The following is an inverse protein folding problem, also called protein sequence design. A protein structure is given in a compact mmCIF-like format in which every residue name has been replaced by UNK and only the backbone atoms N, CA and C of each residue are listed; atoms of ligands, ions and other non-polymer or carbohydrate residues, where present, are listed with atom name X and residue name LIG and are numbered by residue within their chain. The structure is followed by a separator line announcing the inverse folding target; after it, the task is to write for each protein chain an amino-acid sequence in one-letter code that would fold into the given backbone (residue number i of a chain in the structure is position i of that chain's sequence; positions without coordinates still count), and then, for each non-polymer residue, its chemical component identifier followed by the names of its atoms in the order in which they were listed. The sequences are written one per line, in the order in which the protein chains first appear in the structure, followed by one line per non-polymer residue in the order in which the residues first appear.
data_IF_384857670259
#
_entry.id   IF_384857670259
#
_cell.length_a   1.000
_cell.length_b   1.000
_cell.length_c   1.000
_cell.angle_alpha   90.00
_cell.angle_beta   90.00
_cell.angle_gamma   90.00
#
_symmetry.space_group_name_H-M   'P 1'
#
loop_
_entity.id
_entity.type
_entity.pdbx_description
1 polymer ?
#
# COMPACT_ATOMS: atom_id res chain seq x y z
N UNK A 1 12.55 -12.27 35.33
CA UNK A 1 11.50 -12.97 34.71
C UNK A 1 12.08 -14.18 33.94
N UNK A 2 12.17 -15.56 34.83
CA UNK A 2 13.29 -16.67 34.15
C UNK A 2 11.58 -17.82 33.01
N UNK A 3 11.88 -18.18 32.37
CA UNK A 3 10.92 -18.69 31.38
C UNK A 3 11.84 -19.10 30.36
N UNK A 4 11.63 -20.64 29.86
CA UNK A 4 12.31 -20.80 28.46
C UNK A 4 11.74 -20.19 27.49
N UNK A 5 10.67 -19.80 27.48
CA UNK A 5 10.25 -19.43 26.14
C UNK A 5 9.48 -18.03 26.23
N UNK A 6 9.76 -17.00 25.55
CA UNK A 6 9.91 -15.33 25.30
C UNK A 6 9.27 -15.33 23.99
N UNK A 7 8.25 -14.47 23.93
CA UNK A 7 7.35 -14.63 22.38
C UNK A 7 6.72 -13.25 22.53
N UNK A 8 7.10 -12.09 21.68
CA UNK A 8 5.95 -11.27 21.18
C UNK A 8 5.07 -12.04 20.71
N UNK A 9 4.00 -11.50 19.82
CA UNK A 9 2.84 -12.49 18.92
C UNK A 9 1.77 -11.52 18.80
N UNK A 10 1.71 -11.48 17.34
CA UNK A 10 0.25 -10.68 16.95
C UNK A 10 -1.08 -11.87 16.80
N UNK A 11 -2.37 -11.49 16.53
CA UNK A 11 -3.41 -12.04 16.53
C UNK A 11 -4.10 -11.33 15.32
N UNK A 12 -3.78 -12.46 14.08
CA UNK A 12 -5.06 -12.28 12.87
C UNK A 12 -6.21 -12.76 13.14
N UNK A 13 -7.08 -13.12 12.22
CA UNK A 13 -7.96 -13.39 12.38
C UNK A 13 -8.48 -15.19 12.68
N UNK A 14 -7.67 -15.35 11.45
CA UNK A 14 -7.90 -17.01 12.07
C UNK A 14 -6.70 -17.55 12.79
N UNK A 15 -5.31 -16.41 12.95
CA UNK A 15 -3.69 -17.34 13.15
C UNK A 15 -3.54 -16.35 14.63
N UNK A 16 -2.49 -17.05 15.25
CA UNK A 16 -1.30 -16.25 15.99
C UNK A 16 -0.20 -16.11 15.54
N UNK A 17 0.42 -15.03 14.89
CA UNK A 17 1.69 -15.01 14.47
C UNK A 17 3.04 -14.45 15.48
N UNK A 18 4.69 -15.54 15.48
CA UNK A 18 5.47 -14.85 16.44
C UNK A 18 6.20 -13.97 15.67
N UNK A 19 6.14 -12.65 16.21
CA UNK A 19 7.07 -11.94 15.85
C UNK A 19 8.62 -12.10 16.17
N UNK A 20 8.93 -12.82 17.18
CA UNK A 20 9.82 -12.66 17.85
C UNK A 20 9.73 -14.19 18.54
N UNK A 21 10.70 -15.43 18.82
CA UNK A 21 11.09 -15.96 19.98
C UNK A 21 12.06 -16.49 20.14
N UNK A 22 12.47 -16.53 21.75
CA UNK A 22 13.48 -16.59 22.61
C UNK A 22 13.58 -18.64 23.12
N UNK A 23 13.99 -19.65 22.82
CA UNK A 23 14.19 -20.82 23.42
C UNK A 23 12.60 -21.92 22.46
N UNK A 24 11.71 -21.44 22.09
CA UNK A 24 11.23 -22.27 20.86
C UNK A 24 11.69 -23.10 20.49
N UNK A 25 13.14 -23.03 19.77
CA UNK A 25 13.78 -23.96 18.97
C UNK A 25 14.10 -25.00 19.84
N UNK A 26 14.86 -24.82 21.01
CA UNK A 26 15.15 -25.72 21.57
C UNK A 26 14.26 -26.76 22.63
N UNK A 27 13.05 -26.51 22.41
CA UNK A 27 11.37 -27.64 22.71
C UNK A 27 10.95 -27.52 21.07
N UNK A 28 11.47 -27.74 20.20
CA UNK A 28 10.93 -28.64 19.24
C UNK A 28 10.01 -27.81 18.64
N UNK A 29 9.27 -26.53 18.94
CA UNK A 29 8.56 -25.93 18.67
C UNK A 29 9.36 -24.44 17.49
N UNK A 30 10.59 -24.55 17.34
CA UNK A 30 10.95 -23.61 16.51
C UNK A 30 10.94 -23.22 15.61
N UNK A 31 10.30 -24.15 14.83
CA UNK A 31 9.96 -23.64 12.72
C UNK A 31 8.41 -22.91 13.20
N UNK A 32 7.40 -23.40 14.11
CA UNK A 32 6.38 -23.11 14.11
C UNK A 32 6.53 -21.22 14.29
N UNK A 33 6.12 -20.84 13.11
CA UNK A 33 5.87 -18.84 12.83
C UNK A 33 4.65 -18.59 13.16
N UNK A 34 3.54 -19.54 12.92
CA UNK A 34 1.73 -19.21 13.74
C UNK A 34 1.38 -20.17 13.74
N UNK A 35 0.54 -20.25 14.42
CA UNK A 35 -0.93 -21.27 15.05
C UNK A 35 -1.92 -20.67 14.98
N UNK A 36 -2.95 -21.51 14.82
CA UNK A 36 -4.19 -21.60 14.97
C UNK A 36 -4.37 -20.61 16.42
N UNK A 37 -5.50 -19.53 15.86
CA UNK A 37 -6.03 -18.92 17.26
C UNK A 37 -6.84 -19.33 18.31
N UNK A 38 -7.20 -20.58 17.98
CA UNK A 38 -8.15 -21.10 18.45
C UNK A 38 -7.76 -21.78 19.61
N UNK A 39 -6.57 -22.41 19.19
CA UNK A 39 -5.52 -22.92 20.12
C UNK A 39 -4.62 -22.24 21.34
N UNK A 40 -4.79 -21.37 21.01
CA UNK A 40 -3.74 -20.55 21.36
C UNK A 40 -4.23 -19.53 22.95
N UNK A 41 -3.23 -19.81 24.04
CA UNK A 41 -3.11 -18.65 25.41
C UNK A 41 -2.94 -17.28 24.66
N UNK A 42 -2.58 -17.27 23.55
CA UNK A 42 -2.98 -15.55 23.75
C UNK A 42 -3.67 -14.69 23.29
N UNK A 43 -5.04 -15.54 22.37
CA UNK A 43 -6.22 -15.42 22.33
C UNK A 43 -7.18 -14.37 23.90
N UNK A 44 -6.89 -15.97 24.53
CA UNK A 44 -7.40 -15.82 25.71
C UNK A 44 -6.50 -14.32 26.72
N UNK A 45 -5.73 -14.27 26.25
CA UNK A 45 -4.68 -13.31 26.98
C UNK A 45 -5.78 -11.77 26.90
N UNK A 46 -5.80 -11.12 25.43
CA UNK A 46 -6.06 -9.96 24.84
C UNK A 46 -7.58 -9.50 25.66
N UNK A 47 -8.39 -10.46 25.94
CA UNK A 47 -9.75 -11.11 26.06
C UNK A 47 -9.56 -10.34 27.96
N UNK A 48 -8.23 -10.75 28.78
CA UNK A 48 -8.54 -10.74 29.75
C UNK A 48 -7.89 -9.16 30.76
N UNK A 49 -8.24 -8.01 29.41
CA UNK A 49 -7.86 -6.84 29.98
C UNK A 49 -6.12 -6.37 29.93
N UNK A 50 -5.57 -4.94 30.34
CA UNK A 50 -4.37 -4.84 29.98
C UNK A 50 -3.34 -5.21 30.95
N UNK A 51 -3.93 -5.80 32.16
CA UNK A 51 -2.92 -6.80 33.08
C UNK A 51 -2.95 -8.38 32.63
N UNK A 52 -3.31 -8.66 31.52
CA UNK A 52 -3.33 -10.17 31.21
C UNK A 52 -3.30 -11.15 32.35
N UNK A 53 -3.12 -12.47 32.08
CA UNK A 53 -3.16 -13.49 33.35
C UNK A 53 -1.55 -14.38 33.14
N UNK A 54 -1.50 -15.20 34.35
CA UNK A 54 -0.85 -16.26 34.56
C UNK A 54 -1.65 -17.48 34.47
N UNK A 55 -0.90 -18.48 33.93
CA UNK A 55 -1.70 -20.17 34.31
C UNK A 55 -0.36 -21.09 35.27
N UNK A 56 -0.37 -21.27 36.26
CA UNK A 56 0.85 -21.94 36.86
C UNK A 56 1.07 -23.49 36.45
N UNK A 57 -0.45 -24.31 36.57
CA UNK A 57 -0.45 -25.66 36.08
C UNK A 57 -1.25 -25.38 35.07
N UNK A 58 -0.91 -25.57 33.13
CA UNK A 58 -2.06 -25.44 32.94
C UNK A 58 -2.97 -27.02 31.89
N UNK A 59 -2.39 -28.22 33.06
CA UNK A 59 -2.97 -29.29 33.02
C UNK A 59 -4.46 -28.90 34.33
N UNK A 60 -4.34 -28.41 35.05
CA UNK A 60 -5.20 -27.80 35.94
C UNK A 60 -6.08 -26.36 36.10
N UNK A 61 -5.78 -26.03 34.79
CA UNK A 61 -6.78 -24.64 34.11
C UNK A 61 -7.85 -25.41 33.47
N UNK A 62 -9.04 -25.32 33.86
CA UNK A 62 -10.30 -25.96 33.04
C UNK A 62 -10.17 -25.34 31.44
N UNK A 63 -9.64 -23.97 31.20
CA UNK A 63 -9.66 -23.37 29.88
C UNK A 63 -8.67 -23.97 28.79
N UNK A 64 -7.58 -24.67 29.39
CA UNK A 64 -6.58 -25.36 28.80
C UNK A 64 -5.80 -26.57 28.89
N UNK A 65 -6.36 -27.58 30.10
CA UNK A 65 -6.42 -28.59 30.19
C UNK A 65 -6.65 -29.38 29.12
N UNK A 66 -7.50 -29.46 28.07
CA UNK A 66 -7.80 -30.43 27.35
C UNK A 66 -7.07 -30.00 25.56
N UNK A 67 -6.76 -28.73 26.05
CA UNK A 67 -5.77 -27.89 24.95
C UNK A 67 -4.55 -28.47 23.71
N UNK A 68 -5.16 -28.71 22.88
CA UNK A 68 -3.51 -28.60 22.04
C UNK A 68 -2.11 -28.49 22.30
N UNK A 69 -1.95 -27.15 23.05
CA UNK A 69 -0.72 -26.59 23.82
C UNK A 69 -0.06 -27.61 24.88
N UNK A 70 -1.72 -27.82 25.61
CA UNK A 70 -0.95 -28.88 26.70
C UNK A 70 -0.76 -30.40 26.29
N UNK A 71 -1.52 -30.47 25.68
CA UNK A 71 -1.50 -32.35 25.35
C UNK A 71 -0.73 -32.91 23.90
N UNK A 72 -0.36 -32.04 23.65
CA UNK A 72 1.08 -32.64 22.17
C UNK A 72 2.16 -31.86 22.37
N UNK A 73 1.89 -30.88 22.98
CA UNK A 73 3.56 -29.88 23.04
C UNK A 73 3.60 -29.94 24.28
N UNK A 74 3.18 -30.58 25.63
CA UNK A 74 3.24 -30.26 26.95
C UNK A 74 3.68 -29.07 27.88
N UNK A 75 3.06 -27.68 27.21
CA UNK A 75 3.29 -26.23 27.49
C UNK A 75 2.46 -26.58 29.02
N UNK A 76 3.22 -25.88 30.02
CA UNK A 76 2.46 -26.60 32.00
C UNK A 76 2.51 -24.88 32.63
N UNK A 77 3.28 -23.76 32.05
CA UNK A 77 3.28 -22.75 32.72
C UNK A 77 3.23 -21.74 31.61
N UNK A 78 2.33 -20.96 31.87
CA UNK A 78 2.03 -19.72 30.93
C UNK A 78 2.11 -18.47 31.71
N UNK A 79 1.99 -17.25 31.10
CA UNK A 79 2.20 -15.87 31.41
C UNK A 79 2.02 -15.07 30.72
N UNK A 80 0.79 -14.59 30.30
CA UNK A 80 0.66 -13.47 28.98
C UNK A 80 0.17 -11.88 29.28
N UNK A 81 0.73 -11.18 29.01
CA UNK A 81 0.29 -9.66 28.91
C UNK A 81 -0.39 -8.95 27.23
N UNK A 82 -1.26 -8.45 27.48
CA UNK A 82 -1.61 -8.09 25.96
C UNK A 82 -0.31 -6.72 25.58
N UNK A 83 -0.27 -6.94 23.76
CA UNK A 83 0.33 -5.71 23.63
C UNK A 83 -0.46 -4.96 22.63
N UNK A 84 -0.61 -3.97 23.57
CA UNK A 84 -1.31 -2.90 22.64
C UNK A 84 -1.12 -2.12 21.25
N UNK A 85 -1.52 -1.71 20.85
CA UNK A 85 -1.37 -0.72 19.35
C UNK A 85 -1.05 0.31 19.70
N UNK A 86 -0.05 0.51 18.48
CA UNK A 86 0.70 1.93 18.97
C UNK A 86 0.22 3.05 18.74
N UNK A 87 0.44 3.93 19.36
CA UNK A 87 -0.20 5.19 19.40
C UNK A 87 0.35 6.06 17.81
N UNK A 88 0.25 6.06 17.21
CA UNK A 88 0.68 6.54 15.65
C UNK A 88 0.30 7.49 15.48
N UNK A 89 -0.55 8.72 15.75
CA UNK A 89 -1.17 9.55 15.39
C UNK A 89 -0.59 10.55 16.09
N UNK A 90 -0.45 10.20 17.59
CA UNK A 90 -0.03 10.50 18.91
C UNK A 90 -1.51 11.36 19.25
N UNK A 91 -2.36 11.00 19.15
CA UNK A 91 -3.71 11.47 19.44
C UNK A 91 -3.88 10.48 20.80
N UNK A 92 -4.72 11.96 22.21
CA UNK A 92 -5.18 11.35 23.35
C UNK A 92 -6.47 9.80 22.46
N UNK A 93 -7.06 10.32 21.81
CA UNK A 93 -8.59 9.42 21.71
C UNK A 93 -7.70 8.02 21.18
N UNK A 94 -6.76 8.41 20.25
CA UNK A 94 -5.71 6.78 19.91
C UNK A 94 -5.37 6.34 21.18
N UNK A 95 -4.88 6.56 22.09
CA UNK A 95 -4.14 6.17 23.83
C UNK A 95 -5.61 5.69 24.35
N UNK A 96 -6.89 6.32 24.41
CA UNK A 96 -7.80 5.63 24.86
C UNK A 96 -8.36 5.16 24.93
N UNK A 97 -8.48 4.76 23.23
CA UNK A 97 -9.02 3.33 22.45
C UNK A 97 -8.11 2.66 22.20
N UNK A 98 -6.72 2.45 22.60
CA UNK A 98 -5.97 1.37 21.77
C UNK A 98 -6.64 0.29 22.11
N UNK A 99 -6.16 -0.83 20.98
CA UNK A 99 -6.68 -2.15 21.07
C UNK A 99 -5.88 -3.48 21.52
N UNK A 100 -6.17 -4.20 22.08
CA UNK A 100 -4.74 -5.36 21.66
C UNK A 100 -4.62 -5.97 20.48
N UNK A 101 -3.38 -5.98 19.93
CA UNK A 101 -2.91 -6.50 18.51
C UNK A 101 -2.16 -7.74 19.07
N UNK A 102 -2.03 -7.99 19.97
CA UNK A 102 -1.10 -9.10 20.26
C UNK A 102 -1.10 -9.58 21.57
N UNK A 103 0.29 -10.19 21.83
CA UNK A 103 0.74 -10.73 23.56
C UNK A 103 1.88 -10.58 23.89
N UNK A 104 2.86 -10.33 24.59
CA UNK A 104 3.80 -10.97 24.93
C UNK A 104 3.71 -11.68 26.23
N UNK A 105 4.45 -13.06 26.11
CA UNK A 105 4.06 -13.96 26.70
C UNK A 105 5.41 -14.89 27.20
N UNK A 106 5.11 -15.51 28.16
CA UNK A 106 6.31 -16.54 28.59
C UNK A 106 5.81 -17.88 29.04
N UNK A 107 6.18 -19.09 28.02
CA UNK A 107 5.54 -20.58 28.68
C UNK A 107 6.79 -20.97 28.76
N UNK A 108 6.68 -22.11 29.65
CA UNK A 108 7.41 -23.40 30.46
C UNK A 108 6.57 -24.59 30.40
N UNK A 109 7.37 -25.66 30.04
CA UNK A 109 6.85 -27.12 29.88
C UNK A 109 7.36 -27.27 31.50
N UNK A 110 7.50 -26.93 32.85
CA UNK A 110 7.04 -27.17 34.27
C UNK A 110 6.37 -26.07 34.78
N UNK A 111 5.38 -26.72 35.39
CA UNK A 111 4.68 -25.79 36.24
C UNK A 111 5.36 -25.10 37.65
N UNK A 112 4.72 -24.06 37.24
CA UNK A 112 5.60 -22.67 39.03
C UNK A 112 4.46 -23.18 39.95
N UNK A 113 5.25 -22.43 40.97
CA UNK A 113 4.29 -22.51 41.98
C UNK A 113 4.11 -21.06 42.65
N UNK A 114 4.72 -20.16 41.60
CA UNK A 114 4.25 -18.90 41.71
C UNK A 114 4.53 -17.87 40.97
N UNK A 115 3.91 -16.69 40.62
CA UNK A 115 4.18 -15.80 39.48
C UNK A 115 3.49 -14.52 40.20
N UNK A 116 4.41 -13.86 40.40
CA UNK A 116 4.46 -12.59 41.62
C UNK A 116 4.52 -11.61 40.82
N UNK A 117 3.78 -10.38 42.26
CA UNK A 117 2.79 -8.99 41.69
C UNK A 117 4.15 -8.06 40.75
N UNK A 118 5.48 -8.78 41.06
CA UNK A 118 7.20 -7.84 40.88
C UNK A 118 6.79 -8.59 39.14
N UNK A 119 6.89 -9.71 39.15
CA UNK A 119 6.89 -10.38 37.60
C UNK A 119 6.14 -10.18 36.81
N UNK A 120 4.92 -9.93 37.10
CA UNK A 120 3.49 -9.02 36.58
C UNK A 120 4.10 -8.04 35.89
N UNK A 121 4.51 -6.97 37.31
CA UNK A 121 4.64 -5.88 36.79
C UNK A 121 6.32 -5.54 35.56
N UNK A 122 6.90 -6.52 36.01
CA UNK A 122 8.13 -6.74 34.33
C UNK A 122 7.64 -7.08 33.56
N UNK A 123 6.57 -8.15 33.34
CA UNK A 123 6.48 -8.20 32.08
C UNK A 123 5.12 -7.16 31.31
N UNK A 124 4.30 -6.69 32.03
CA UNK A 124 3.70 -5.35 31.45
C UNK A 124 4.56 -4.43 31.01
N UNK A 125 6.07 -4.14 32.19
CA UNK A 125 6.64 -3.10 31.54
C UNK A 125 7.55 -3.21 30.12
N UNK A 126 7.78 -4.48 29.67
CA UNK A 126 8.40 -5.30 28.86
C UNK A 126 7.14 -5.13 27.59
N UNK A 127 5.52 -5.12 27.74
CA UNK A 127 4.79 -5.19 26.47
C UNK A 127 5.26 -3.67 26.10
N UNK A 128 4.98 -2.75 27.38
CA UNK A 128 4.87 -1.22 26.97
C UNK A 128 6.12 -1.07 26.09
N UNK A 129 7.06 -1.14 26.41
CA UNK A 129 8.63 -1.33 25.71
C UNK A 129 8.67 -1.60 24.51
N UNK A 130 8.02 -2.66 24.27
CA UNK A 130 7.71 -3.49 22.62
C UNK A 130 7.08 -2.88 21.80
N UNK A 131 5.67 -2.16 22.29
CA UNK A 131 4.93 -0.98 21.98
C UNK A 131 5.69 0.27 21.46
N UNK A 132 6.11 0.37 22.45
CA UNK A 132 7.00 1.81 22.12
C UNK A 132 8.54 2.06 20.67
N UNK A 133 8.81 0.46 21.01
CA UNK A 133 10.03 0.59 20.17
C UNK A 133 8.92 -0.52 18.32
N UNK A 134 7.96 -0.96 18.79
CA UNK A 134 6.82 -0.95 17.23
C UNK A 134 6.54 0.48 16.78
N UNK A 135 6.10 1.41 17.88
CA UNK A 135 6.38 2.61 16.96
C UNK A 135 7.22 3.85 16.82
N UNK A 136 8.19 3.69 17.23
CA UNK A 136 9.79 4.58 16.66
C UNK A 136 9.62 3.85 15.34
N UNK A 137 9.69 2.41 15.19
CA UNK A 137 9.90 1.42 13.69
C UNK A 137 8.98 2.00 12.62
N UNK A 138 7.90 2.03 12.92
CA UNK A 138 6.72 2.83 12.29
C UNK A 138 7.23 3.76 11.76
N UNK A 139 7.66 4.72 12.48
CA UNK A 139 7.56 6.20 12.77
C UNK A 139 8.71 6.47 11.56
N UNK A 140 9.70 5.93 11.91
CA UNK A 140 11.07 5.28 11.20
C UNK A 140 10.28 5.52 9.41
N UNK A 141 9.99 4.37 9.07
CA UNK A 141 8.99 3.60 8.26
C UNK A 141 8.57 4.43 7.75
N UNK A 142 8.05 5.34 8.24
CA UNK A 142 7.26 6.51 7.29
C UNK A 142 7.16 7.82 6.87
N UNK A 143 8.44 7.98 7.90
CA UNK A 143 9.73 9.16 7.36
C UNK A 143 10.22 8.71 5.99
N UNK A 144 11.02 7.45 5.86
CA UNK A 144 11.23 7.14 4.85
C UNK A 144 10.47 6.97 3.42
N UNK A 145 9.38 6.62 3.62
CA UNK A 145 8.58 6.75 3.19
C UNK A 145 8.03 8.25 2.40
N UNK A 146 7.81 9.14 3.07
CA UNK A 146 7.39 10.39 2.65
C UNK A 146 8.39 11.20 1.97
N UNK A 147 10.14 10.65 2.59
CA UNK A 147 10.90 10.91 1.98
C UNK A 147 11.01 10.72 0.07
N UNK A 148 10.34 9.14 -0.22
CA UNK A 148 10.51 8.53 -1.38
C UNK A 148 9.32 9.26 -2.11
N UNK A 149 8.29 9.82 -1.62
CA UNK A 149 7.25 10.16 -2.13
C UNK A 149 7.67 11.51 -2.77
N UNK A 150 7.95 12.44 -1.82
CA UNK A 150 9.11 13.76 -1.71
C UNK A 150 9.49 14.06 -3.04
N UNK A 151 10.65 13.05 -3.00
CA UNK A 151 11.77 12.69 -3.94
C UNK A 151 10.94 12.92 -5.30
N UNK A 152 10.03 11.93 -5.68
CA UNK A 152 9.44 11.82 -6.54
C UNK A 152 8.46 12.78 -7.40
N UNK A 153 7.97 13.53 -6.39
CA UNK A 153 7.15 14.85 -6.55
C UNK A 153 8.01 15.91 -7.44
N UNK A 154 9.53 16.11 -6.85
CA UNK A 154 10.47 16.92 -7.10
C UNK A 154 10.62 16.36 -8.24
N UNK A 155 11.30 15.27 -8.83
CA UNK A 155 11.07 14.74 -9.92
C UNK A 155 10.28 15.02 -10.94
N UNK A 156 8.85 14.73 -10.66
CA UNK A 156 8.00 15.29 -11.37
C UNK A 156 7.80 16.87 -11.95
N UNK A 157 8.31 17.53 -10.67
CA UNK A 157 7.78 19.01 -11.07
C UNK A 157 9.05 19.86 -11.86
N UNK A 158 10.33 19.07 -12.08
CA UNK A 158 11.67 19.00 -12.62
C UNK A 158 11.65 18.52 -13.98
N UNK A 159 11.09 17.46 -14.04
CA UNK A 159 10.95 16.82 -15.27
C UNK A 159 9.59 17.74 -16.29
N UNK A 160 8.43 17.86 -15.51
CA UNK A 160 7.58 18.87 -16.54
C UNK A 160 8.31 19.99 -16.95
N UNK A 161 9.21 20.87 -16.09
CA UNK A 161 9.75 22.15 -16.68
C UNK A 161 9.93 21.84 -17.78
N UNK A 162 10.97 20.37 -18.52
CA UNK A 162 11.74 20.23 -19.69
C UNK A 162 11.49 20.04 -20.39
N UNK A 163 10.14 19.16 -20.31
CA UNK A 163 9.02 18.75 -21.20
C UNK A 163 7.90 20.26 -21.70
N UNK A 164 7.68 20.56 -21.15
CA UNK A 164 6.88 22.10 -21.60
C UNK A 164 8.46 23.06 -22.08
N UNK A 165 9.57 23.18 -21.92
CA UNK A 165 10.44 24.33 -22.88
C UNK A 165 10.83 23.07 -24.03
N UNK A 166 10.56 22.14 -24.34
CA UNK A 166 10.69 21.22 -25.54
C UNK A 166 10.68 21.98 -26.33
N UNK A 167 11.28 22.58 -27.21
CA UNK A 167 10.86 23.03 -28.81
C UNK A 167 10.53 21.52 -29.74
N UNK A 168 9.52 21.15 -29.59
CA UNK A 168 9.05 20.40 -30.68
C UNK A 168 8.94 21.05 -31.92
N UNK A 169 9.11 20.72 -33.13
CA UNK A 169 9.06 21.39 -34.17
C UNK A 169 7.83 21.33 -34.47
N UNK A 170 6.68 22.43 -34.22
CA UNK A 170 5.54 22.01 -35.06
C UNK A 170 4.08 22.96 -34.72
N UNK A 171 4.43 23.53 -33.35
CA UNK A 171 3.26 24.40 -32.73
C UNK A 171 4.22 25.86 -32.03
N UNK A 172 2.67 26.72 -33.08
CA UNK A 172 2.65 28.31 -32.87
C UNK A 172 3.53 28.68 -31.03
N UNK A 173 3.96 29.86 -30.96
CA UNK A 173 4.72 30.04 -29.29
C UNK A 173 3.23 30.21 -28.97
N UNK A 174 3.23 29.02 -27.48
CA UNK A 174 2.29 29.53 -26.42
C UNK A 174 2.80 30.67 -25.80
N UNK A 175 2.02 31.69 -25.46
CA UNK A 175 2.22 32.73 -24.08
C UNK A 175 3.01 32.14 -22.78
N UNK A 176 4.35 32.36 -22.49
CA UNK A 176 4.54 31.55 -21.53
C UNK A 176 4.52 32.97 -20.01
N UNK A 177 3.28 33.45 -19.90
CA UNK A 177 2.88 34.46 -19.05
C UNK A 177 2.08 34.21 -18.11
N UNK A 178 1.10 32.54 -18.26
CA UNK A 178 0.27 32.15 -17.26
C UNK A 178 0.69 31.50 -16.20
N UNK A 179 2.32 31.02 -16.34
CA UNK A 179 2.86 30.29 -15.48
C UNK A 179 3.40 30.71 -14.24
N UNK A 180 3.21 32.22 -14.18
CA UNK A 180 3.57 32.70 -12.80
C UNK A 180 2.58 33.65 -12.25
N UNK A 181 1.72 33.69 -11.52
CA UNK A 181 0.95 34.63 -10.74
C UNK A 181 1.20 33.79 -9.22
N UNK A 182 1.42 34.91 -8.88
CA UNK A 182 1.88 34.70 -6.57
C UNK A 182 0.81 34.06 -6.46
N UNK A 183 1.02 33.13 -5.26
CA UNK A 183 0.11 32.99 -3.99
C UNK A 183 1.10 32.74 -2.52
N UNK A 184 2.45 34.18 -2.72
CA UNK A 184 2.80 34.30 -1.40
C UNK A 184 1.80 35.25 -0.49
N UNK A 185 0.53 34.56 -0.03
CA UNK A 185 0.57 35.61 1.39
C UNK A 185 0.41 34.74 2.61
N UNK A 186 1.50 35.21 3.76
CA UNK A 186 1.70 34.51 4.96
C UNK A 186 0.19 35.12 5.66
N UNK A 187 -0.31 34.31 6.46
CA UNK A 187 -0.80 34.29 7.48
C UNK A 187 -0.28 33.52 8.79
N UNK A 188 -0.24 33.99 9.44
CA UNK A 188 0.80 32.92 10.53
C UNK A 188 -0.28 32.13 11.39
N UNK A 189 0.10 31.05 11.88
CA UNK A 189 -0.45 30.33 12.63
C UNK A 189 0.77 29.82 13.06
N UNK A 190 1.43 29.98 14.37
CA UNK A 190 2.34 30.00 15.39
C UNK A 190 3.05 28.32 15.62
N UNK A 191 4.17 28.01 14.95
CA UNK A 191 4.82 26.95 15.65
C UNK A 191 5.05 26.87 17.11
N UNK A 192 4.88 26.11 18.32
CA UNK A 192 5.25 26.19 19.09
C UNK A 192 6.76 25.51 19.18
N UNK A 193 8.02 25.62 19.70
CA UNK A 193 9.53 25.49 19.45
C UNK A 193 9.61 23.96 19.68
N UNK A 194 11.09 23.55 19.17
CA UNK A 194 11.91 22.89 19.95
C UNK A 194 12.83 23.10 18.99
N UNK A 195 13.76 24.09 18.84
CA UNK A 195 15.35 24.24 18.10
C UNK A 195 16.07 23.08 19.47
N UNK A 196 16.95 22.74 18.89
CA UNK A 196 17.99 22.33 17.75
C UNK A 196 19.13 21.51 18.41
N UNK A 197 19.38 20.38 17.22
CA UNK A 197 21.35 20.32 17.58
C UNK A 197 21.72 19.95 15.90
N UNK A 198 22.15 20.38 15.17
CA UNK A 198 23.13 19.16 14.11
C UNK A 198 23.82 20.50 13.88
N UNK A 199 24.97 20.65 13.92
CA UNK A 199 26.32 21.19 13.57
C UNK A 199 26.51 20.53 12.66
N UNK A 200 27.07 20.98 11.38
CA UNK A 200 27.92 20.87 9.82
C UNK A 200 28.54 19.30 10.33
N UNK A 201 28.96 18.68 8.98
CA UNK A 201 30.16 18.48 8.15
C UNK A 201 29.83 18.66 6.87
N UNK A 202 31.03 19.43 6.10
CA UNK A 202 30.79 19.54 4.91
C UNK A 202 31.77 18.63 4.74
N UNK A 203 31.98 17.65 3.40
CA UNK A 203 33.06 17.94 2.18
C UNK A 203 32.99 16.61 1.31
N UNK A 204 32.72 16.73 0.16
CA UNK A 204 33.65 16.33 -1.27
C UNK A 204 33.59 14.71 -1.15
N UNK A 205 33.05 14.26 -2.43
CA UNK A 205 34.08 14.16 -3.96
C UNK A 205 32.72 13.57 -4.84
N UNK A 206 32.71 14.17 -6.02
CA UNK A 206 32.84 13.76 -7.34
C UNK A 206 32.97 12.85 -7.76
N UNK A 207 32.48 11.93 -8.92
CA UNK A 207 33.19 11.35 -10.29
C UNK A 207 32.00 11.02 -11.31
N UNK A 208 32.49 11.41 -12.18
CA UNK A 208 32.21 11.40 -13.88
C UNK A 208 31.27 10.49 -14.52
N UNK A 209 30.24 10.67 -14.98
CA UNK A 209 29.86 10.08 -16.79
C UNK A 209 31.01 8.79 -17.52
N UNK A 210 30.22 8.09 -17.86
CA UNK A 210 30.28 7.53 -18.97
C UNK A 210 29.33 7.53 -19.96
N UNK A 211 29.05 7.73 -20.80
CA UNK A 211 28.48 7.95 -22.27
C UNK A 211 28.37 6.97 -22.89
N UNK A 212 28.02 5.49 -23.00
CA UNK A 212 27.77 4.59 -24.21
C UNK A 212 26.55 4.84 -25.78
N UNK A 213 27.00 4.61 -26.89
CA UNK A 213 26.37 5.09 -27.91
C UNK A 213 25.83 4.16 -28.65
N UNK A 214 24.59 5.15 -29.61
CA UNK A 214 23.47 4.29 -30.15
C UNK A 214 23.91 3.01 -30.94
N UNK A 215 23.20 2.21 -31.09
CA UNK A 215 23.10 1.38 -32.52
C UNK A 215 21.95 1.66 -33.46
N UNK A 216 21.49 1.10 -34.44
CA UNK A 216 20.68 1.75 -35.79
C UNK A 216 20.62 -0.10 -36.27
N UNK A 217 19.60 -0.18 -36.31
CA UNK A 217 19.29 -0.99 -37.63
C UNK A 217 17.78 -1.14 -38.13
N UNK A 218 17.62 -1.35 -39.58
CA UNK A 218 16.74 -1.10 -40.39
C UNK A 218 15.35 -1.81 -39.93
N UNK A 219 14.45 -1.03 -40.73
CA UNK A 219 12.98 -1.77 -41.06
C UNK A 219 13.19 -2.97 -42.14
N UNK A 220 11.94 -4.08 -41.61
CA UNK A 220 11.75 -4.45 -42.50
C UNK A 220 9.84 -4.82 -42.16
N UNK A 221 9.26 -4.48 -43.17
CA UNK A 221 7.38 -4.61 -43.02
C UNK A 221 6.99 -6.09 -42.90
N UNK A 222 6.18 -6.57 -42.73
CA UNK A 222 4.94 -7.37 -42.70
C UNK A 222 3.97 -7.36 -42.03
N UNK A 223 2.64 -6.85 -42.46
CA UNK A 223 1.23 -7.63 -42.55
C UNK A 223 0.09 -7.74 -41.28
N UNK A 224 -0.72 -7.05 -41.15
CA UNK A 224 -1.74 -6.51 -40.50
C UNK A 224 -2.50 -7.66 -39.81
N UNK A 225 -3.41 -8.20 -38.73
CA UNK A 225 -4.79 -8.26 -38.96
C UNK A 225 -5.55 -7.32 -38.18
N UNK A 226 -6.97 -7.63 -39.09
CA UNK A 226 -7.49 -7.44 -38.92
C UNK A 226 -8.21 -6.20 -37.75
N UNK A 227 -8.94 -4.98 -38.00
CA UNK A 227 -9.67 -4.41 -37.68
C UNK A 227 -10.66 -4.84 -36.76
N UNK A 228 -11.23 -4.65 -36.19
CA UNK A 228 -12.34 -4.61 -34.75
C UNK A 228 -12.82 -3.89 -33.99
N UNK A 229 -13.51 -2.68 -34.56
CA UNK A 229 -14.62 -1.74 -33.65
C UNK A 229 -13.25 -0.41 -34.03
N UNK A 230 -13.81 0.46 -35.00
CA UNK A 230 -13.59 1.77 -35.49
C UNK A 230 -14.43 2.67 -34.92
N UNK A 231 -13.87 3.80 -34.45
CA UNK A 231 -14.63 4.96 -34.57
C UNK A 231 -14.49 6.11 -33.36
N UNK A 232 -14.30 5.94 -32.08
CA UNK A 232 -14.64 6.55 -31.23
C UNK A 232 -13.21 6.91 -30.44
N UNK A 233 -12.30 6.11 -30.88
CA UNK A 233 -10.77 6.15 -29.91
C UNK A 233 -9.86 6.55 -31.15
N UNK A 234 -9.94 5.86 -32.30
CA UNK A 234 -8.78 6.41 -33.66
C UNK A 234 -8.23 7.38 -33.05
N UNK A 235 -9.73 8.41 -33.22
CA UNK A 235 -9.19 9.67 -33.28
C UNK A 235 -8.39 10.41 -32.11
N UNK A 236 -8.59 9.86 -30.83
CA UNK A 236 -7.65 10.31 -30.02
C UNK A 236 -6.61 9.80 -29.86
N UNK A 237 -5.55 8.60 -30.36
CA UNK A 237 -4.02 8.58 -30.18
C UNK A 237 -3.63 9.56 -31.68
N UNK A 238 -4.40 10.05 -32.04
CA UNK A 238 -4.23 11.34 -33.35
C UNK A 238 -4.22 12.68 -32.49
N UNK A 239 -5.21 13.10 -31.57
CA UNK A 239 -5.62 14.25 -30.65
C UNK A 239 -4.33 14.29 -29.61
N UNK A 240 -3.67 13.18 -29.52
CA UNK A 240 -2.55 13.46 -28.37
C UNK A 240 -1.61 13.94 -28.80
N UNK A 241 -1.02 15.02 -28.57
CA UNK A 241 0.16 15.75 -28.78
C UNK A 241 1.25 14.81 -28.24
N UNK A 242 2.26 15.06 -28.78
CA UNK A 242 4.00 14.26 -28.48
C UNK A 242 4.27 14.77 -26.83
N UNK A 243 4.06 15.90 -27.06
CA UNK A 243 4.22 16.25 -25.46
C UNK A 243 3.49 16.21 -24.17
N UNK A 244 1.97 15.87 -24.57
CA UNK A 244 1.12 15.54 -23.46
C UNK A 244 1.08 14.01 -23.67
N UNK A 245 1.38 13.00 -24.52
CA UNK A 245 1.96 11.41 -24.54
C UNK A 245 3.17 11.54 -23.45
N UNK A 246 4.14 12.29 -23.75
CA UNK A 246 5.66 11.92 -22.62
C UNK A 246 4.94 12.46 -21.27
N UNK A 247 3.93 13.33 -21.18
CA UNK A 247 3.65 13.61 -19.75
C UNK A 247 3.29 13.02 -19.36
N UNK A 248 2.19 12.07 -19.88
CA UNK A 248 1.01 10.75 -19.19
C UNK A 248 2.23 9.67 -19.11
N UNK A 249 3.30 9.28 -20.06
CA UNK A 249 4.62 8.38 -20.15
C UNK A 249 5.22 8.99 -18.93
N UNK A 250 5.57 9.80 -18.37
CA UNK A 250 6.37 10.03 -17.12
C UNK A 250 5.52 10.11 -15.71
N UNK A 251 4.06 10.14 -15.78
CA UNK A 251 3.15 10.11 -14.90
C UNK A 251 3.40 8.84 -14.70
N UNK A 252 3.03 7.88 -15.31
CA UNK A 252 2.77 6.36 -15.06
C UNK A 252 3.99 5.95 -14.74
N UNK A 253 5.22 6.26 -15.31
CA UNK A 253 6.32 5.81 -15.02
C UNK A 253 6.72 6.02 -13.38
N UNK A 254 6.69 7.30 -12.87
CA UNK A 254 7.11 8.06 -11.61
C UNK A 254 6.38 7.08 -10.81
N UNK A 255 4.82 7.06 -11.13
CA UNK A 255 3.75 6.14 -9.99
C UNK A 255 4.35 4.44 -9.71
N UNK A 256 4.42 4.22 -10.76
CA UNK A 256 4.63 2.78 -10.82
C UNK A 256 6.02 2.69 -9.94
N UNK A 257 6.83 3.18 -10.08
CA UNK A 257 8.12 3.08 -9.75
C UNK A 257 8.30 3.38 -8.16
N UNK A 258 7.83 4.73 -7.45
CA UNK A 258 7.22 5.33 -6.08
C UNK A 258 6.86 4.42 -5.64
N UNK A 259 5.51 3.65 -5.81
CA UNK A 259 4.19 3.26 -5.37
C UNK A 259 4.72 1.77 -5.08
N UNK A 260 5.98 1.51 -6.30
CA UNK A 260 5.85 -0.63 -6.41
C UNK A 260 4.88 -0.57 -6.66
N UNK A 261 3.99 -0.50 -8.02
CA UNK A 261 3.12 -1.04 -8.49
C UNK A 261 3.71 -1.72 -9.72
N UNK A 262 2.80 -2.89 -9.64
CA UNK A 262 3.50 -4.12 -11.12
C UNK A 262 2.79 -3.92 -12.50
N UNK A 263 1.71 -3.01 -12.42
CA UNK A 263 1.37 -2.24 -13.67
C UNK A 263 0.37 -0.39 -13.54
N UNK A 264 0.69 0.67 -14.01
CA UNK A 264 0.03 1.69 -13.67
C UNK A 264 -0.51 2.12 -15.02
N UNK A 265 -1.77 2.21 -15.65
CA UNK A 265 -2.06 2.46 -16.53
C UNK A 265 -3.18 3.87 -16.28
N UNK A 266 -2.52 4.73 -17.38
CA UNK A 266 -3.83 6.12 -17.90
C UNK A 266 -4.55 5.21 -18.75
N UNK A 267 -6.28 5.51 -18.38
CA UNK A 267 -6.83 5.14 -19.47
C UNK A 267 -8.50 6.05 -19.59
N UNK A 268 -8.67 6.33 -20.79
CA UNK A 268 -10.33 6.42 -20.84
C UNK A 268 -10.94 5.53 -20.60
N UNK A 269 -12.44 6.08 -20.39
CA UNK A 269 -13.36 5.24 -20.23
C UNK A 269 -14.89 6.42 -20.58
N UNK A 270 -15.30 5.38 -21.40
CA UNK A 270 -16.76 5.89 -21.93
C UNK A 270 -17.82 5.13 -22.20
N UNK A 271 -19.34 5.62 -22.09
CA UNK A 271 -20.11 4.98 -21.79
C UNK A 271 -21.00 4.58 -23.08
N UNK A 272 -21.17 3.18 -23.27
CA UNK A 272 -21.94 2.78 -24.81
C UNK A 272 -23.46 2.74 -23.96
N UNK A 273 -24.06 3.55 -24.88
CA UNK A 273 -25.73 3.75 -24.95
C UNK A 273 -26.72 2.40 -24.95
N UNK A 274 -25.89 1.51 -25.36
CA UNK A 274 -26.93 0.30 -26.01
C UNK A 274 -27.05 -0.40 -24.58
N UNK A 275 -28.25 -1.23 -25.01
CA UNK A 275 -29.76 -2.22 -24.40
C UNK A 275 -28.73 -3.08 -23.55
N UNK A 276 -27.17 -3.31 -23.46
CA UNK A 276 -26.44 -3.94 -22.74
C UNK A 276 -25.09 -3.10 -21.88
N UNK A 277 -25.38 -1.73 -21.64
CA UNK A 277 -24.55 -0.97 -21.05
C UNK A 277 -22.84 -1.14 -20.64
N UNK A 278 -22.28 -2.13 -21.27
CA UNK A 278 -20.89 -1.89 -21.37
C UNK A 278 -20.54 -0.85 -21.43
N UNK A 279 -19.29 -0.11 -20.31
CA UNK A 279 -18.65 0.83 -20.39
C UNK A 279 -17.36 0.53 -21.77
N UNK A 280 -16.99 0.99 -22.30
CA UNK A 280 -15.45 0.87 -23.13
C UNK A 280 -14.31 1.67 -22.80
N UNK A 281 -13.14 0.92 -22.49
CA UNK A 281 -11.49 1.76 -21.93
C UNK A 281 -10.78 1.39 -23.10
N UNK A 282 -9.95 2.69 -22.72
CA UNK A 282 -8.82 2.78 -23.76
C UNK A 282 -7.28 3.21 -22.76
N UNK A 283 -6.76 2.39 -22.87
CA UNK A 283 -5.14 2.55 -22.58
C UNK A 283 -4.74 4.02 -23.38
N UNK A 284 -4.27 4.77 -22.75
CA UNK A 284 -3.32 5.80 -22.95
C UNK A 284 -2.08 5.58 -22.70
N UNK A 285 -1.69 5.65 -21.79
CA UNK A 285 -0.40 5.56 -21.51
C UNK A 285 0.02 4.65 -20.09
N UNK A 286 0.98 3.89 -20.17
CA UNK A 286 1.23 3.17 -18.48
C UNK A 286 2.66 2.60 -18.41
N UNK A 287 2.53 1.88 -16.97
CA UNK A 287 4.05 1.36 -16.70
C UNK A 287 3.77 -0.24 -16.29
N UNK A 288 4.87 -0.73 -17.39
CA UNK A 288 4.85 -2.64 -17.19
C UNK A 288 3.81 -3.09 -18.35
N UNK A 289 3.11 -2.35 -19.04
CA UNK A 289 1.95 -3.04 -19.55
C UNK A 289 2.17 -4.32 -20.14
N UNK A 290 1.67 -5.65 -20.21
CA UNK A 290 1.67 -6.56 -20.31
C UNK A 290 1.79 -6.81 -22.07
N UNK A 291 2.33 -8.11 -22.69
CA UNK A 291 1.39 -8.83 -23.78
C UNK A 291 1.37 -9.72 -23.46
N UNK A 292 -0.24 -10.24 -23.60
CA UNK A 292 -1.51 -9.71 -24.37
C UNK A 292 -1.57 -8.35 -23.65
N UNK A 293 -2.10 -6.87 -24.09
CA UNK A 293 -2.70 -6.25 -23.03
C UNK A 293 -4.09 -6.32 -22.14
N UNK A 294 -3.95 -5.79 -21.03
CA UNK A 294 -5.08 -6.20 -20.17
C UNK A 294 -6.37 -6.27 -20.75
N UNK A 295 -7.33 -6.57 -20.55
CA UNK A 295 -8.65 -6.13 -20.65
C UNK A 295 -8.76 -5.27 -18.90
N UNK A 296 -9.20 -3.91 -18.96
CA UNK A 296 -9.72 -2.77 -18.23
C UNK A 296 -11.25 -3.27 -17.75
N UNK A 297 -12.10 -3.39 -16.21
CA UNK A 297 -13.32 -3.64 -16.50
C UNK A 297 -13.65 -2.10 -16.25
N UNK A 298 -14.48 -1.66 -17.67
CA UNK A 298 -14.99 -0.42 -17.69
C UNK A 298 -15.88 0.07 -16.74
N UNK A 299 -16.68 -0.87 -15.89
CA UNK A 299 -17.59 -1.03 -14.98
C UNK A 299 -17.13 -0.68 -13.54
N UNK A 300 -16.34 -1.02 -13.39
CA UNK A 300 -15.17 -0.84 -12.30
C UNK A 300 -14.50 0.55 -12.06
N UNK A 301 -14.34 1.19 -13.46
CA UNK A 301 -13.20 2.28 -13.88
C UNK A 301 -14.65 3.43 -13.52
N UNK A 302 -15.82 3.03 -14.36
CA UNK A 302 -17.36 4.07 -13.94
C UNK A 302 -17.59 4.68 -13.06
N UNK A 303 -17.55 3.12 -11.94
CA UNK A 303 -17.69 3.34 -10.35
C UNK A 303 -17.24 4.08 -9.76
N UNK A 304 -15.50 3.74 -10.06
CA UNK A 304 -14.60 4.83 -9.58
C UNK A 304 -14.34 6.10 -10.45
N UNK A 305 -15.12 6.75 -11.02
CA UNK A 305 -14.84 7.70 -11.90
C UNK A 305 -16.28 8.62 -11.09
N UNK A 306 -17.27 8.14 -10.65
CA UNK A 306 -18.31 8.30 -10.18
C UNK A 306 -18.51 8.66 -8.74
N UNK A 307 -17.39 7.66 -7.84
CA UNK A 307 -17.21 7.36 -6.89
C UNK A 307 -16.79 9.18 -5.68
N UNK A 308 -17.94 9.36 -4.92
CA UNK A 308 -17.78 11.22 -4.23
C UNK A 308 -16.41 11.46 -3.63
N UNK A 309 -15.57 10.24 -3.51
CA UNK A 309 -14.46 10.27 -2.97
C UNK A 309 -13.36 10.93 -4.10
N UNK A 310 -13.64 10.38 -5.51
CA UNK A 310 -13.03 10.84 -6.41
C UNK A 310 -11.98 9.14 -6.68
N UNK A 311 -12.37 8.11 -6.13
CA UNK A 311 -11.83 6.69 -6.71
C UNK A 311 -11.88 5.37 -5.45
N UNK A 312 -11.37 4.54 -5.91
CA UNK A 312 -11.75 3.31 -5.26
C UNK A 312 -10.23 2.57 -4.59
N UNK A 313 -10.48 2.35 -3.51
CA UNK A 313 -9.56 0.97 -4.00
C UNK A 313 -10.41 -0.59 -3.98
N UNK A 314 -9.79 -0.98 -4.53
CA UNK A 314 -10.05 -2.47 -4.96
C UNK A 314 -8.78 -3.72 -4.66
N UNK A 315 -9.42 -4.60 -3.67
CA UNK A 315 -9.15 -5.65 -3.71
C UNK A 315 -9.54 -7.30 -3.69
N UNK A 316 -8.71 -7.86 -4.86
CA UNK A 316 -9.25 -9.52 -5.09
C UNK A 316 -9.33 -10.33 -3.61
N UNK A 317 -10.58 -10.98 -4.23
CA UNK A 317 -10.77 -11.97 -2.79
C UNK A 317 -9.91 -13.09 -3.37
N UNK A 318 -9.11 -13.94 -1.81
CA UNK A 318 -8.15 -14.97 -1.95
C UNK A 318 -9.14 -15.76 -3.17
N UNK A 319 -7.94 -16.49 -3.29
CA UNK A 319 -8.38 -18.15 -4.10
C UNK A 319 -9.46 -18.86 -3.18
N UNK A 320 -8.77 -19.21 -1.76
CA UNK A 320 -9.93 -19.84 -0.83
C UNK A 320 -11.62 -19.13 -0.82
N UNK A 321 -11.36 -17.83 -0.44
CA UNK A 321 -12.81 -16.73 -0.96
C UNK A 321 -13.50 -16.70 -1.75
N UNK A 322 -13.12 -17.15 -2.92
CA UNK A 322 -13.22 -17.30 -4.63
C UNK A 322 -13.92 -18.55 -4.62
N UNK A 323 -13.26 -19.85 -4.21
CA UNK A 323 -13.66 -21.42 -4.49
C UNK A 323 -14.75 -21.29 -3.23
N UNK A 324 -15.17 -20.97 -2.60
CA UNK A 324 -16.21 -20.58 -1.60
C UNK A 324 -17.69 -20.00 -1.56
N UNK A 325 -16.96 -18.52 -2.89
CA UNK A 325 -18.12 -18.05 -2.99
C UNK A 325 -18.71 -18.55 -4.79
N UNK A 326 -18.07 -19.67 -4.94
CA UNK A 326 -18.44 -19.99 -6.40
C UNK A 326 -17.90 -19.22 -7.75
N UNK A 327 -16.59 -18.40 -7.25
CA UNK A 327 -16.71 -17.56 -8.52
C UNK A 327 -15.45 -18.26 -9.36
N UNK A 328 -15.31 -18.43 -10.24
CA UNK A 328 -13.99 -18.61 -11.76
C UNK A 328 -13.35 -17.56 -12.15
N UNK A 329 -12.69 -17.11 -12.11
CA UNK A 329 -11.83 -16.37 -12.86
C UNK A 329 -11.81 -16.79 -13.78
N UNK A 330 -12.52 -15.15 -15.10
CA UNK A 330 -12.90 -15.08 -16.32
C UNK A 330 -11.48 -15.59 -16.98
N UNK A 331 -11.27 -16.49 -18.07
CA UNK A 331 -9.81 -16.79 -18.61
C UNK A 331 -8.84 -17.72 -18.05
N UNK A 332 -8.48 -19.25 -18.77
CA UNK A 332 -7.60 -19.91 -18.72
C UNK A 332 -6.36 -19.58 -18.34
N UNK A 333 -5.30 -19.00 -17.12
CA UNK A 333 -4.13 -18.58 -17.39
C UNK A 333 -4.12 -17.18 -17.19
N UNK A 334 -5.51 -16.03 -17.09
CA UNK A 334 -4.95 -15.04 -16.85
C UNK A 334 -4.59 -14.40 -15.59
N UNK A 335 -3.35 -14.16 -15.15
CA UNK A 335 -2.89 -13.48 -14.18
C UNK A 335 -3.78 -12.51 -13.72
N UNK A 336 -4.89 -12.57 -12.01
CA UNK A 336 -5.38 -11.49 -11.97
C UNK A 336 -4.56 -10.68 -10.57
N UNK A 337 -4.62 -9.63 -10.72
CA UNK A 337 -4.21 -8.88 -9.86
C UNK A 337 -4.64 -8.78 -8.13
N UNK A 338 -3.49 -9.15 -6.99
CA UNK A 338 -4.21 -8.80 -5.58
C UNK A 338 -5.10 -8.14 -5.00
N UNK A 339 -4.33 -6.90 -5.32
CA UNK A 339 -4.82 -5.03 -5.27
C UNK A 339 -4.84 -3.98 -6.43
N UNK A 340 -5.43 -3.17 -6.26
CA UNK A 340 -5.71 -1.86 -7.25
C UNK A 340 -6.38 -0.38 -6.66
N UNK A 341 -5.55 0.52 -6.91
CA UNK A 341 -6.00 2.31 -6.68
C UNK A 341 -6.36 2.46 -8.04
N UNK A 342 -7.56 2.77 -7.69
CA UNK A 342 -8.33 3.37 -9.16
C UNK A 342 -8.80 4.92 -8.78
N UNK A 343 -8.27 6.17 -9.43
CA UNK A 343 -8.55 6.83 -8.94
C UNK A 343 -8.83 7.70 -10.25
N UNK A 344 -10.25 8.80 -10.42
CA UNK A 344 -10.90 9.32 -11.05
C UNK A 344 -9.50 11.06 -11.64
N UNK A 345 -9.72 11.36 -12.59
CA UNK A 345 -8.45 12.34 -13.27
C UNK A 345 -9.62 13.38 -13.92
N UNK A 346 -10.51 14.95 -12.56
CA UNK A 346 -11.08 15.06 -12.90
C UNK A 346 -12.22 14.92 -13.10
N UNK A 347 -13.73 15.45 -13.54
CA UNK A 347 -14.80 14.75 -13.61
C UNK A 347 -15.63 14.66 -14.71
N UNK A 348 -16.38 14.12 -15.09
CA UNK A 348 -16.94 13.67 -16.16
C UNK A 348 -17.39 14.93 -16.45
N UNK A 349 -17.39 15.36 -18.07
CA UNK A 349 -17.91 16.43 -18.82
C UNK A 349 -19.23 16.60 -18.60
N UNK A 350 -19.75 15.64 -18.92
CA UNK A 350 -21.40 15.51 -19.10
C UNK A 350 -21.90 14.12 -18.21
N UNK A 351 -23.16 14.51 -17.46
CA UNK A 351 -23.41 12.99 -16.60
C UNK A 351 -23.24 11.84 -17.80
N UNK A 352 -22.99 10.74 -17.54
CA UNK A 352 -22.69 9.88 -18.15
C UNK A 352 -21.87 9.87 -19.35
N UNK A 353 -20.99 11.08 -19.89
CA UNK A 353 -19.95 10.48 -20.80
C UNK A 353 -18.92 9.82 -20.74
N UNK A 354 -18.36 9.66 -19.38
CA UNK A 354 -17.40 8.58 -19.24
C UNK A 354 -16.44 10.07 -18.87
N UNK A 355 -15.46 9.82 -18.57
CA UNK A 355 -14.09 10.36 -18.24
C UNK A 355 -12.67 9.53 -18.08
N UNK A 356 -11.79 9.93 -17.47
CA UNK A 356 -10.21 9.26 -17.43
C UNK A 356 -9.87 9.01 -15.95
N UNK A 357 -9.51 7.65 -16.11
CA UNK A 357 -9.24 7.26 -14.96
C UNK A 357 -7.11 6.67 -14.93
N UNK A 358 -6.82 6.80 -13.55
CA UNK A 358 -5.49 6.38 -13.61
C UNK A 358 -5.68 5.19 -12.34
N UNK A 359 -4.69 3.86 -13.02
CA UNK A 359 -4.95 2.59 -12.29
C UNK A 359 -3.77 2.47 -12.08
N UNK A 360 -3.30 2.15 -10.68
CA UNK A 360 -2.27 1.19 -10.41
C UNK A 360 -2.79 -0.02 -9.80
N UNK A 361 -1.78 -1.05 -10.14
CA UNK A 361 -2.23 -2.84 -9.67
C UNK A 361 -0.81 -3.15 -9.65
N UNK A 362 -1.17 -4.17 -8.11
CA UNK A 362 -0.20 -4.71 -7.40
C UNK A 362 -0.52 -6.56 -7.60
N UNK A 363 0.37 -6.95 -7.91
CA UNK A 363 0.20 -8.75 -7.58
C UNK A 363 0.69 -8.78 -6.20
N UNK A 364 1.29 -7.89 -5.40
CA UNK A 364 1.85 -8.02 -3.83
C UNK A 364 0.80 -8.39 -2.87
N UNK A 365 0.01 -9.69 -2.85
CA UNK A 365 -1.57 -9.67 -1.96
C UNK A 365 -0.72 -9.44 -0.17
N UNK A 366 0.20 -8.55 0.12
CA UNK A 366 0.37 -7.96 1.38
C UNK A 366 0.39 -6.59 0.90
N UNK A 367 0.28 -5.83 -0.02
CA UNK A 367 0.49 -4.95 -0.55
C UNK A 367 -1.11 -4.06 0.78
N UNK A 368 -0.88 -3.13 1.15
CA UNK A 368 -1.30 -2.18 1.93
C UNK A 368 -1.23 -0.70 1.40
N UNK A 369 -2.17 -0.10 0.86
CA UNK A 369 -2.42 1.29 0.64
C UNK A 369 -2.40 2.32 1.57
N UNK A 370 -1.35 2.77 2.23
CA UNK A 370 -2.13 4.24 3.27
C UNK A 370 -2.29 5.65 2.44
N UNK A 371 -2.87 6.23 3.07
CA UNK A 371 -3.17 7.51 2.99
C UNK A 371 -2.77 8.32 2.20
N UNK A 372 -1.18 8.36 2.51
CA UNK A 372 -0.01 8.63 1.70
C UNK A 372 0.14 8.40 0.54
N UNK A 373 0.31 7.46 0.26
CA UNK A 373 -0.26 6.65 -1.19
C UNK A 373 -1.45 7.17 -2.32
N UNK A 374 -2.08 7.25 -1.59
CA UNK A 374 -3.69 8.38 -1.88
C UNK A 374 -3.26 9.15 -2.31
N UNK A 375 -2.51 10.23 -1.25
CA UNK A 375 -2.59 11.25 -1.70
C UNK A 375 -1.75 11.58 -2.42
N UNK A 376 0.04 11.00 -2.58
CA UNK A 376 1.03 10.92 -4.02
C UNK A 376 -0.30 10.80 -5.29
N UNK A 377 -0.67 10.02 -5.47
CA UNK A 377 -1.49 9.50 -7.01
C UNK A 377 -2.37 10.45 -7.14
N UNK A 378 -3.20 11.03 -5.88
CA UNK A 378 -4.06 12.21 -6.19
C UNK A 378 -3.26 13.63 -6.90
N UNK A 379 -2.92 13.73 -6.31
CA UNK A 379 -1.51 14.86 -6.75
C UNK A 379 -0.81 14.70 -8.29
N UNK A 380 -1.09 13.59 -8.67
CA UNK A 380 -0.74 13.30 -10.23
C UNK A 380 -2.33 13.33 -11.10
N UNK A 381 -3.27 12.70 -10.37
CA UNK A 381 -4.16 12.84 -11.00
C UNK A 381 -4.84 14.54 -11.30
N UNK A 382 -4.61 15.58 -9.88
CA UNK A 382 -5.02 16.80 -10.06
C UNK A 382 -4.20 17.72 -11.53
N UNK A 383 -2.92 16.95 -11.55
CA UNK A 383 -2.03 17.95 -12.28
C UNK A 383 -2.72 17.04 -13.79
N UNK A 384 -2.58 15.81 -13.77
CA UNK A 384 -3.32 14.87 -15.20
C UNK A 384 -4.38 15.71 -15.61
N UNK A 385 -5.43 16.67 -15.07
CA UNK A 385 -6.68 16.99 -15.18
C UNK A 385 -6.68 18.20 -16.14
N UNK A 386 -5.37 18.66 -16.00
CA UNK A 386 -5.30 19.91 -16.95
C UNK A 386 -5.09 19.27 -18.25
N UNK A 387 -4.62 18.23 -18.55
CA UNK A 387 -4.09 17.69 -20.15
C UNK A 387 -5.35 17.08 -20.36
N UNK A 388 -6.12 16.23 -19.76
CA UNK A 388 -7.04 15.51 -20.06
C UNK A 388 -8.29 16.24 -20.20
N UNK A 389 -8.60 17.84 -19.73
CA UNK A 389 -9.92 18.39 -20.01
C UNK A 389 -9.29 19.17 -21.35
N UNK A 390 -8.63 18.95 -22.45
CA UNK A 390 -8.46 19.49 -23.76
C UNK A 390 -8.37 18.64 -24.07
N UNK A 391 -8.86 17.31 -23.95
CA UNK A 391 -9.07 15.60 -25.03
C UNK A 391 -10.43 15.67 -24.56
N UNK A 392 -11.49 15.65 -26.05
CA UNK A 392 -12.74 15.32 -26.54
C UNK A 392 -12.73 13.85 -26.16
N UNK A 393 -13.61 13.22 -25.43
CA UNK A 393 -13.95 11.86 -25.06
C UNK A 393 -15.37 11.34 -25.84
#
# INVERSE_FOLDING_TARGET
LAGRCKTPSLLDDNRQVFLAASGLNEVGLGEMRDIPKEISFCAHTILSGRKGFAVLDSHKDWRFEKGPLVNNYGVRFYAGVPLMAPNLDKSKESEENTCPIGTLCILDFAPREKFSVDDRRRLVYLSEYARREIEKWFARKMEQKMEILTASQQTWCHELKLVSRSPIGGDDPLDASEVLSDNTSSQAVVPLSTQSIFRRFNSISSVSTISTSASSHKSLSSKSPMKLGSGLFDDMDVALSPKTRRVFDLATNLIGQTLDFSLVCLAAVVTTGGANGLGQTMIISGYNIPSPVPVIDADLCLRALRAPQGGLLYQNPTAEESEDAGLQPQGAGATTCASAMILSIGTEAYPNSGGFVLLGYTDDTKKVFGAEDVLFMNKFSQELSRYTSKIQL
#
